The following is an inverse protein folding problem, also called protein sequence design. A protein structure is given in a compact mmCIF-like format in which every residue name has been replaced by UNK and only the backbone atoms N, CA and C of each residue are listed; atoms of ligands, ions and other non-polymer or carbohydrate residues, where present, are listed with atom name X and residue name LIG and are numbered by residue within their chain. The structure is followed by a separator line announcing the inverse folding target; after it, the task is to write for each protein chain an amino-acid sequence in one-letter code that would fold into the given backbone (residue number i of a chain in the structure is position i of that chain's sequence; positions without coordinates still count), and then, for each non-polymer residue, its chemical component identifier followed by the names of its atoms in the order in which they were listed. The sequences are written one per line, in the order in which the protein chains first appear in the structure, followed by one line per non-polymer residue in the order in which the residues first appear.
data_IF_694730919681
#
_entry.id   IF_694730919681
#
_cell.length_a   1.000
_cell.length_b   1.000
_cell.length_c   1.000
_cell.angle_alpha   90.00
_cell.angle_beta   90.00
_cell.angle_gamma   90.00
#
_symmetry.space_group_name_H-M   'P 1'
#
loop_
_entity.id
_entity.type
_entity.pdbx_description
1 polymer ?
#
# COMPACT_ATOMS: atom_id res chain seq x y z
N UNK A 1 76.90 38.05 31.89
CA UNK A 1 75.45 37.09 32.38
C UNK A 1 74.61 36.95 31.53
N UNK A 2 74.52 36.10 30.54
CA UNK A 2 73.21 36.16 29.18
C UNK A 2 72.15 34.97 30.23
N UNK A 3 71.02 35.65 30.30
CA UNK A 3 69.69 34.59 30.37
C UNK A 3 69.03 34.31 29.16
N UNK A 4 69.32 33.22 29.10
CA UNK A 4 68.40 32.46 27.79
C UNK A 4 67.22 32.07 27.91
N UNK A 5 66.19 32.51 27.45
CA UNK A 5 64.69 32.83 27.76
C UNK A 5 64.01 31.55 26.16
N UNK A 6 64.00 29.98 27.27
CA UNK A 6 63.41 28.63 26.59
C UNK A 6 62.06 29.21 26.13
N UNK A 7 61.58 29.76 24.97
CA UNK A 7 59.98 29.55 24.65
C UNK A 7 59.89 27.78 24.05
N UNK A 8 58.77 27.96 24.82
CA UNK A 8 58.01 26.59 25.09
C UNK A 8 57.01 26.77 23.88
N UNK A 9 57.06 26.25 22.67
CA UNK A 9 55.78 26.39 21.83
C UNK A 9 55.18 25.07 22.35
N UNK A 10 54.10 24.92 23.02
CA UNK A 10 52.90 24.45 22.52
C UNK A 10 52.36 23.76 21.37
N UNK A 11 52.69 23.33 20.47
CA UNK A 11 51.80 22.61 19.57
C UNK A 11 50.70 21.66 20.13
N UNK A 12 49.21 22.76 20.14
CA UNK A 12 48.45 22.03 20.59
C UNK A 12 47.52 21.16 19.08
N UNK A 13 47.88 19.59 18.74
CA UNK A 13 47.16 18.79 17.97
C UNK A 13 45.82 18.56 18.17
N UNK A 14 45.08 19.39 16.87
CA UNK A 14 43.50 18.98 17.54
C UNK A 14 43.07 18.10 16.42
N UNK A 15 43.41 16.70 17.09
CA UNK A 15 43.11 15.57 16.60
C UNK A 15 41.38 15.47 16.04
N UNK A 16 41.37 15.94 14.92
CA UNK A 16 39.93 16.13 14.64
C UNK A 16 39.49 14.57 14.55
N UNK A 17 38.45 14.10 15.24
CA UNK A 17 37.84 12.80 15.19
C UNK A 17 37.01 12.89 14.23
N UNK A 18 37.31 12.65 12.78
CA UNK A 18 36.17 12.48 11.93
C UNK A 18 35.52 11.63 11.85
N UNK A 19 34.26 11.29 13.16
CA UNK A 19 33.48 10.29 13.22
C UNK A 19 32.70 10.16 11.89
N UNK A 20 33.27 8.63 11.77
CA UNK A 20 32.80 8.01 10.49
C UNK A 20 31.34 7.38 10.36
N UNK A 21 30.64 8.58 9.59
CA UNK A 21 29.33 8.80 10.23
C UNK A 21 28.50 7.19 9.35
N UNK A 22 28.08 6.53 9.87
CA UNK A 22 27.91 5.06 9.57
C UNK A 22 27.37 5.60 8.21
N UNK A 23 26.85 5.21 7.05
CA UNK A 23 26.23 5.75 6.13
C UNK A 23 24.79 5.42 6.21
N UNK A 24 24.19 6.72 5.81
CA UNK A 24 22.68 6.65 6.51
C UNK A 24 22.26 5.35 5.82
N UNK A 25 21.17 4.38 6.16
CA UNK A 25 20.53 3.27 5.47
C UNK A 25 19.64 4.34 4.44
N UNK A 26 20.12 3.39 3.20
CA UNK A 26 19.52 4.04 2.28
C UNK A 26 18.21 3.34 2.19
N UNK A 27 16.56 3.92 2.56
CA UNK A 27 15.63 3.76 2.46
C UNK A 27 14.82 2.82 0.89
N UNK A 28 14.37 2.19 1.28
CA UNK A 28 13.90 0.96 0.09
C UNK A 28 12.38 1.02 0.27
N UNK A 29 11.94 1.97 -0.63
CA UNK A 29 10.25 1.81 -0.41
C UNK A 29 9.51 1.07 -1.98
N UNK A 30 8.20 0.49 -1.04
CA UNK A 30 7.26 -0.19 -1.45
C UNK A 30 6.06 0.40 -2.36
N UNK A 31 5.39 1.02 -3.12
CA UNK A 31 4.40 1.67 -3.76
C UNK A 31 3.62 0.80 -3.92
N UNK A 32 2.04 0.45 -3.73
CA UNK A 32 0.97 -0.17 -4.51
C UNK A 32 0.31 1.34 -4.65
N UNK A 33 -0.01 0.57 -5.97
CA UNK A 33 -1.29 1.97 -6.48
C UNK A 33 -2.44 1.86 -7.46
N UNK A 34 -3.73 2.06 -6.88
CA UNK A 34 -4.68 1.36 -6.98
C UNK A 34 -5.42 2.27 -7.93
N UNK A 35 -6.55 2.63 -8.26
CA UNK A 35 -7.57 3.23 -9.41
C UNK A 35 -8.34 3.99 -9.03
N UNK A 36 -8.93 3.23 -7.90
CA UNK A 36 -10.85 3.41 -7.56
C UNK A 36 -11.02 4.67 -6.59
N UNK A 37 -9.61 4.82 -5.42
CA UNK A 37 -9.70 5.61 -4.37
C UNK A 37 -8.66 7.23 -5.35
N UNK A 38 -8.01 7.26 -6.42
CA UNK A 38 -7.23 8.46 -6.75
C UNK A 38 -8.77 9.40 -6.63
N UNK A 39 -7.97 11.03 -6.82
CA UNK A 39 -9.17 11.84 -6.85
C UNK A 39 -9.25 12.03 -8.45
N UNK A 40 -10.94 12.59 -8.68
CA UNK A 40 -11.68 12.92 -9.76
C UNK A 40 -12.85 11.83 -9.87
N UNK A 41 -11.53 10.44 -9.95
CA UNK A 41 -12.36 9.16 -10.09
C UNK A 41 -13.58 9.15 -9.29
N UNK A 42 -14.60 8.00 -9.91
CA UNK A 42 -16.34 8.10 -9.48
C UNK A 42 -16.62 6.81 -9.79
N UNK A 43 -16.76 6.46 -11.36
CA UNK A 43 -17.42 5.34 -11.98
C UNK A 43 -17.16 4.41 -12.30
N UNK A 44 -17.44 3.42 -12.82
CA UNK A 44 -16.72 2.31 -13.14
C UNK A 44 -16.06 2.04 -14.42
N UNK A 45 -16.62 3.33 -15.07
CA UNK A 45 -16.30 3.20 -16.86
C UNK A 45 -14.85 4.01 -16.84
N UNK A 46 -14.83 4.70 -15.74
CA UNK A 46 -13.87 5.83 -15.62
C UNK A 46 -12.29 4.40 -15.02
N UNK A 47 -12.22 3.66 -14.67
CA UNK A 47 -11.27 2.16 -14.16
C UNK A 47 -11.02 1.22 -15.18
N UNK A 48 -11.85 1.38 -16.47
CA UNK A 48 -11.93 -0.07 -17.25
C UNK A 48 -11.21 0.13 -18.22
N UNK A 49 -10.79 -0.92 -18.97
CA UNK A 49 -10.19 -0.90 -20.65
C UNK A 49 -11.38 -0.51 -21.39
N UNK A 50 -11.36 0.61 -22.20
CA UNK A 50 -12.84 0.83 -22.89
C UNK A 50 -13.70 1.84 -22.46
N UNK A 51 -13.56 1.98 -21.08
CA UNK A 51 -14.27 3.19 -20.87
C UNK A 51 -13.97 4.54 -21.18
N UNK A 52 -14.99 5.48 -22.04
CA UNK A 52 -14.61 6.70 -22.88
C UNK A 52 -13.30 7.42 -21.89
N UNK A 53 -13.26 7.55 -20.56
CA UNK A 53 -12.82 8.43 -19.69
C UNK A 53 -11.33 7.77 -19.09
N UNK A 54 -11.41 6.61 -19.28
CA UNK A 54 -9.84 5.28 -18.43
C UNK A 54 -8.59 6.11 -19.43
N UNK A 55 -8.44 6.81 -20.61
CA UNK A 55 -7.15 7.00 -20.59
C UNK A 55 -6.86 8.56 -19.94
N UNK A 56 -7.92 9.39 -19.57
CA UNK A 56 -7.32 10.08 -18.35
C UNK A 56 -7.39 10.18 -17.01
N UNK A 57 -8.42 9.07 -16.61
CA UNK A 57 -7.32 8.13 -15.06
C UNK A 57 -6.19 7.92 -15.34
N UNK A 58 -6.07 6.89 -16.09
CA UNK A 58 -4.71 6.65 -16.23
C UNK A 58 -3.98 7.38 -16.02
N UNK A 59 -3.72 8.23 -16.57
CA UNK A 59 -2.78 9.50 -16.62
C UNK A 59 -2.92 10.30 -14.64
N UNK A 60 -4.19 10.31 -14.20
CA UNK A 60 -4.34 11.03 -13.12
C UNK A 60 -3.55 10.26 -11.52
N UNK A 61 -3.56 8.80 -12.40
CA UNK A 61 -3.39 7.41 -11.76
C UNK A 61 -1.81 7.51 -11.32
N UNK A 62 -1.26 7.74 -12.61
CA UNK A 62 0.12 7.54 -13.11
C UNK A 62 1.02 8.97 -11.84
N UNK A 63 0.11 9.92 -12.27
CA UNK A 63 0.78 11.69 -11.52
C UNK A 63 0.15 11.40 -9.83
N UNK A 64 -0.57 10.67 -9.39
CA UNK A 64 -0.60 10.11 -8.07
C UNK A 64 0.93 9.51 -7.39
N UNK A 65 1.12 8.25 -8.37
CA UNK A 65 2.10 7.43 -8.32
C UNK A 65 3.46 7.90 -8.51
N UNK A 66 3.52 9.26 -9.38
CA UNK A 66 4.42 10.11 -9.23
C UNK A 66 4.83 11.02 -7.94
N UNK A 67 3.76 11.17 -7.42
CA UNK A 67 3.71 11.84 -6.42
C UNK A 67 4.05 11.37 -5.22
N UNK A 68 4.03 10.11 -4.96
CA UNK A 68 4.25 9.15 -3.53
C UNK A 68 5.90 9.31 -4.14
N UNK A 69 6.19 9.27 -5.36
CA UNK A 69 7.87 8.78 -5.74
C UNK A 69 8.23 10.18 -4.96
N UNK A 70 7.79 11.28 -5.84
CA UNK A 70 8.20 12.35 -5.47
C UNK A 70 8.75 12.65 -3.72
N UNK A 71 7.23 11.96 -3.03
CA UNK A 71 7.60 12.39 -0.99
C UNK A 71 8.78 11.54 -0.74
N UNK A 72 8.95 10.29 -2.00
CA UNK A 72 10.14 9.58 -1.31
C UNK A 72 11.48 9.67 -1.47
N UNK A 73 11.35 10.01 -2.55
CA UNK A 73 13.00 11.35 -2.96
C UNK A 73 13.00 12.16 -2.08
N UNK A 74 12.04 13.18 -1.57
CA UNK A 74 12.20 14.25 -0.44
C UNK A 74 12.61 13.82 0.84
N UNK A 75 11.80 12.14 1.04
CA UNK A 75 12.35 11.74 2.26
C UNK A 75 13.61 10.62 2.41
N UNK A 76 14.65 10.67 1.22
CA UNK A 76 16.26 10.42 0.68
C UNK A 76 15.57 8.97 0.06
N UNK A 77 14.56 8.28 -0.35
CA UNK A 77 14.81 7.20 -0.52
C UNK A 77 15.41 6.93 -1.43
N UNK A 78 15.99 5.63 -1.56
CA UNK A 78 17.04 5.24 -2.65
C UNK A 78 16.79 4.09 -3.73
N UNK A 79 16.21 3.48 -3.24
CA UNK A 79 14.99 2.73 -4.09
C UNK A 79 14.03 2.58 -3.98
N UNK A 80 12.81 2.73 -5.21
CA UNK A 80 11.34 2.53 -5.63
C UNK A 80 10.80 1.75 -6.08
N UNK A 81 9.97 0.62 -5.44
CA UNK A 81 9.18 -0.15 -6.39
C UNK A 81 7.94 0.55 -6.62
N UNK A 82 6.99 0.47 -7.62
CA UNK A 82 5.85 0.80 -7.97
C UNK A 82 5.45 -0.38 -8.90
N UNK A 83 4.29 -0.45 -8.17
CA UNK A 83 3.51 -1.54 -8.05
C UNK A 83 2.15 -1.40 -8.75
N UNK A 84 1.66 -1.56 -9.99
CA UNK A 84 0.94 -0.97 -10.51
C UNK A 84 -0.77 -2.28 -10.13
N UNK A 85 -1.41 -2.07 -8.88
CA UNK A 85 -2.25 -2.85 -8.52
C UNK A 85 -3.73 -2.51 -9.01
N UNK A 86 -3.78 -2.38 -10.19
CA UNK A 86 -5.49 -1.94 -10.26
C UNK A 86 -6.03 -3.25 -11.39
N UNK A 87 -6.63 -3.67 -12.05
CA UNK A 87 -7.88 -4.15 -13.02
C UNK A 87 -6.71 -5.38 -13.54
N UNK A 88 -6.29 -4.59 -14.64
CA UNK A 88 -5.50 -5.74 -15.46
C UNK A 88 -3.80 -5.24 -15.38
N UNK A 89 -3.55 -4.43 -14.12
CA UNK A 89 -2.23 -3.94 -14.01
C UNK A 89 -1.64 -3.75 -14.75
N UNK A 90 -1.74 -3.02 -15.70
CA UNK A 90 -1.13 -2.21 -16.90
C UNK A 90 -1.97 -0.43 -17.46
N UNK A 91 -2.38 -0.36 -15.93
CA UNK A 91 -2.97 1.09 -15.96
C UNK A 91 -1.61 2.41 -15.52
N UNK A 92 -0.73 1.82 -15.36
CA UNK A 92 0.24 3.25 -14.62
C UNK A 92 0.70 3.34 -16.61
N UNK A 93 0.85 4.27 -16.34
CA UNK A 93 1.49 4.69 -18.10
C UNK A 93 3.17 5.04 -18.09
N UNK A 94 4.02 3.92 -18.87
CA UNK A 94 5.25 3.58 -18.26
C UNK A 94 6.64 5.24 -18.74
N UNK A 95 5.89 5.53 -19.27
CA UNK A 95 6.12 6.73 -20.83
C UNK A 95 6.24 8.14 -19.34
N UNK A 96 5.11 7.94 -18.51
CA UNK A 96 4.77 8.80 -17.57
C UNK A 96 5.34 8.78 -16.43
N UNK A 97 5.70 7.70 -16.18
CA UNK A 97 5.99 7.41 -14.61
C UNK A 97 7.95 8.05 -14.41
N UNK A 98 7.87 8.59 -13.30
CA UNK A 98 9.04 8.91 -12.91
C UNK A 98 10.68 8.33 -13.06
N UNK A 99 11.54 8.54 -13.22
CA UNK A 99 12.39 7.36 -14.11
C UNK A 99 13.23 7.10 -12.98
N UNK A 100 13.13 7.41 -11.43
CA UNK A 100 14.09 7.31 -10.63
C UNK A 100 12.80 5.69 -9.90
N UNK A 101 11.87 5.06 -10.05
CA UNK A 101 11.13 4.08 -9.92
C UNK A 101 11.05 3.19 -10.65
N UNK A 102 11.37 2.03 -10.03
CA UNK A 102 11.27 0.64 -10.93
C UNK A 102 9.46 0.43 -10.86
N UNK A 103 8.60 0.10 -11.96
CA UNK A 103 7.85 -0.89 -12.26
C UNK A 103 7.30 -2.10 -12.62
N UNK A 104 6.43 -2.16 -11.42
CA UNK A 104 5.93 -3.77 -11.49
C UNK A 104 4.45 -4.13 -12.21
N UNK A 105 4.30 -4.43 -13.74
CA UNK A 105 3.04 -4.55 -13.90
C UNK A 105 2.80 -5.97 -14.22
N UNK A 106 1.22 -6.84 -14.94
CA UNK A 106 0.86 -7.89 -14.98
C UNK A 106 0.71 -8.33 -13.30
N UNK A 107 -0.50 -9.44 -13.39
CA UNK A 107 -0.89 -10.15 -12.59
C UNK A 107 0.45 -11.79 -12.38
N UNK A 108 1.20 -11.61 -11.13
CA UNK A 108 1.16 -13.10 -10.83
C UNK A 108 0.91 -13.05 -9.03
N UNK A 109 0.81 -14.57 -8.87
CA UNK A 109 0.01 -14.96 -7.35
C UNK A 109 1.50 -15.82 -6.69
N UNK A 110 1.58 -15.62 -5.35
CA UNK A 110 -0.03 -15.34 -4.97
C UNK A 110 -0.08 -14.15 -3.90
N UNK A 111 0.91 -12.96 -4.02
CA UNK A 111 1.16 -12.05 -3.58
C UNK A 111 0.42 -10.74 -3.96
N UNK A 112 -0.40 -11.20 -5.72
CA UNK A 112 -1.10 -9.69 -6.46
C UNK A 112 -0.69 -8.67 -6.01
N UNK A 113 -1.25 -7.89 -5.51
CA UNK A 113 -1.04 -6.42 -5.59
C UNK A 113 0.06 -5.99 -4.45
N UNK A 114 0.53 -6.58 -4.10
CA UNK A 114 1.95 -7.03 -3.20
C UNK A 114 2.95 -7.52 -3.64
N UNK A 115 3.24 -8.44 -5.06
CA UNK A 115 3.90 -8.99 -5.64
C UNK A 115 5.25 -8.16 -6.01
N UNK A 116 6.51 -8.59 -5.35
CA UNK A 116 7.41 -8.13 -5.78
C UNK A 116 8.02 -7.53 -4.04
N UNK A 117 7.34 -7.38 -3.16
CA UNK A 117 7.90 -7.21 -1.58
C UNK A 117 7.99 -8.23 -1.48
N UNK A 118 9.46 -7.90 -0.29
CA UNK A 118 10.33 -8.73 0.74
C UNK A 118 11.29 -8.02 1.68
N UNK A 119 11.93 -8.40 2.21
CA UNK A 119 12.36 -8.41 3.79
C UNK A 119 13.33 -7.18 3.57
N UNK A 120 13.69 -6.30 2.19
CA UNK A 120 14.72 -5.80 2.14
C UNK A 120 14.23 -4.16 1.75
N UNK A 121 12.43 -4.10 1.86
CA UNK A 121 12.17 -2.72 2.34
C UNK A 121 11.68 -2.37 3.54
N UNK A 122 11.69 -0.90 3.40
CA UNK A 122 11.67 -0.50 5.05
C UNK A 122 10.04 -0.16 5.13
N UNK A 123 9.32 0.14 4.01
CA UNK A 123 8.47 0.95 3.92
C UNK A 123 7.42 0.79 3.05
N UNK A 124 5.98 0.62 3.08
CA UNK A 124 4.71 0.51 2.14
C UNK A 124 4.13 1.98 1.98
N UNK A 125 4.14 1.88 0.91
CA UNK A 125 2.72 3.09 0.80
C UNK A 125 1.73 2.89 -0.37
N UNK A 126 0.34 3.07 0.10
CA UNK A 126 -0.53 2.56 -0.83
C UNK A 126 -1.28 4.37 -1.11
N UNK A 127 -1.33 3.83 -2.41
CA UNK A 127 -2.04 5.24 -3.30
C UNK A 127 -3.07 4.52 -4.03
N UNK A 128 -4.08 5.20 -3.99
CA UNK A 128 -6.03 5.42 -5.15
C UNK A 128 -6.44 4.31 -3.92
N UNK A 129 -6.31 4.11 -2.74
CA UNK A 129 -7.28 2.85 -1.79
C UNK A 129 -8.69 3.13 -2.18
N UNK A 130 -9.44 1.85 -1.78
CA UNK A 130 -11.02 2.65 -1.67
C UNK A 130 -11.50 1.50 -0.59
N UNK A 131 -12.55 1.58 -0.22
CA UNK A 131 -13.52 0.92 1.12
C UNK A 131 -13.48 -0.48 0.71
N UNK A 132 -13.74 -1.06 1.28
CA UNK A 132 -13.87 -2.48 1.19
C UNK A 132 -15.59 -2.79 0.94
N UNK A 133 -15.74 -4.01 0.23
CA UNK A 133 -17.23 -4.10 0.09
C UNK A 133 -18.27 -3.98 1.27
N UNK A 134 -19.67 -3.39 0.67
CA UNK A 134 -20.56 -3.34 1.88
C UNK A 134 -19.99 -1.88 2.82
N UNK A 135 -19.41 -0.92 2.49
CA UNK A 135 -19.29 0.06 3.40
C UNK A 135 -20.31 1.19 2.97
N UNK A 136 -21.20 1.44 3.93
CA UNK A 136 -22.04 2.64 3.60
C UNK A 136 -21.15 3.99 3.25
N UNK A 137 -21.89 4.31 2.26
CA UNK A 137 -21.25 6.30 2.02
C UNK A 137 -19.78 5.86 1.49
N UNK A 138 -19.38 4.59 0.14
CA UNK A 138 -17.77 4.89 -0.29
C UNK A 138 -18.44 4.69 -1.72
N UNK A 139 -17.61 5.04 -2.34
CA UNK A 139 -17.65 5.12 -3.99
C UNK A 139 -16.74 3.76 -4.78
N UNK A 140 -17.05 3.52 -5.52
CA UNK A 140 -16.63 1.79 -6.32
C UNK A 140 -16.54 1.16 -4.83
N UNK A 141 -16.76 0.67 -4.02
CA UNK A 141 -16.51 0.00 -2.55
C UNK A 141 -16.45 -1.51 -3.08
N UNK A 142 -15.39 -2.22 -3.06
CA UNK A 142 -15.38 -3.86 -3.12
C UNK A 142 -14.30 -4.61 -2.48
N UNK A 143 -14.01 -5.50 -2.69
CA UNK A 143 -12.32 -6.43 -1.92
C UNK A 143 -12.31 -7.26 -3.05
N UNK A 144 -11.23 -7.14 -3.46
CA UNK A 144 -10.21 -7.69 -4.81
C UNK A 144 -11.02 -7.92 -6.00
N UNK A 145 -12.37 -8.44 -6.03
CA UNK A 145 -13.17 -8.41 -6.68
C UNK A 145 -14.71 -7.97 -6.66
N UNK A 146 -15.29 -7.91 -7.77
CA UNK A 146 -16.74 -7.82 -7.35
C UNK A 146 -17.57 -8.83 -7.04
N UNK A 147 -17.09 -10.17 -7.39
CA UNK A 147 -17.66 -11.18 -6.53
C UNK A 147 -17.33 -11.63 -5.15
N UNK A 148 -16.36 -10.87 -4.58
CA UNK A 148 -16.68 -10.71 -3.25
C UNK A 148 -17.20 -10.38 -2.12
N UNK A 149 -18.63 -10.68 -1.36
CA UNK A 149 -19.28 -9.72 -0.68
C UNK A 149 -18.59 -9.35 0.50
N UNK A 150 -17.35 -10.09 1.49
CA UNK A 150 -16.44 -9.73 2.04
C UNK A 150 -15.68 -10.51 2.15
N UNK A 151 -14.35 -10.30 2.92
CA UNK A 151 -13.07 -11.21 3.25
C UNK A 151 -12.78 -10.52 4.62
N UNK A 152 -12.89 -12.01 5.01
CA UNK A 152 -12.47 -11.68 6.77
C UNK A 152 -11.77 -12.44 7.17
N UNK A 153 -10.62 -12.05 7.93
CA UNK A 153 -9.26 -12.25 8.14
C UNK A 153 -9.65 -12.58 10.41
N UNK A 154 -9.11 -13.46 11.13
CA UNK A 154 -9.86 -13.24 12.33
C UNK A 154 -10.62 -12.83 12.79
N UNK A 155 -12.06 -13.16 12.06
CA UNK A 155 -13.16 -11.83 12.56
C UNK A 155 -13.09 -10.40 12.07
N UNK A 156 -11.89 -9.76 11.59
CA UNK A 156 -12.09 -8.81 10.93
C UNK A 156 -12.18 -8.56 9.47
N UNK A 157 -13.12 -7.77 9.36
CA UNK A 157 -13.50 -7.63 7.37
C UNK A 157 -12.14 -6.63 7.07
N UNK A 158 -11.51 -7.54 5.93
CA UNK A 158 -10.72 -6.62 5.22
C UNK A 158 -10.72 -5.48 4.77
N UNK A 159 -10.80 -4.37 3.95
CA UNK A 159 -10.34 -3.74 2.43
C UNK A 159 -9.43 -4.44 2.66
N UNK A 160 -9.06 -3.84 1.08
CA UNK A 160 -7.86 -4.45 0.23
C UNK A 160 -6.27 -4.06 0.81
N UNK A 161 -6.46 -2.66 1.22
CA UNK A 161 -5.42 -1.85 1.63
C UNK A 161 -4.88 -2.85 3.49
N UNK A 162 -5.76 -3.61 4.11
CA UNK A 162 -5.72 -3.84 5.47
C UNK A 162 -5.05 -5.68 4.84
N UNK A 163 -5.96 -6.33 3.80
CA UNK A 163 -5.31 -7.07 3.70
C UNK A 163 -3.72 -7.11 3.03
N UNK A 164 -3.38 -5.93 2.31
CA UNK A 164 -2.38 -5.87 1.61
C UNK A 164 -1.26 -5.71 2.82
N UNK A 165 -1.88 -5.15 3.78
CA UNK A 165 -0.85 -5.02 5.26
C UNK A 165 -0.26 -5.46 5.61
N UNK A 166 -1.48 -6.89 6.07
CA UNK A 166 -1.06 -8.20 6.58
C UNK A 166 -0.03 -8.79 5.63
N UNK A 167 0.08 -8.89 4.64
CA UNK A 167 1.51 -9.20 3.44
C UNK A 167 2.18 -8.80 3.75
N UNK A 168 2.43 -7.11 3.67
CA UNK A 168 3.94 -6.59 3.99
C UNK A 168 4.52 -6.73 5.45
N UNK A 169 3.43 -6.86 6.15
CA UNK A 169 3.75 -7.42 7.79
C UNK A 169 4.46 -8.85 7.83
N UNK A 170 4.00 -9.93 6.80
CA UNK A 170 4.45 -11.06 7.07
C UNK A 170 6.03 -10.88 6.69
N UNK A 171 6.78 -10.16 5.62
CA UNK A 171 7.80 -9.79 5.30
C UNK A 171 8.42 -8.53 6.38
N UNK A 172 8.18 -8.28 7.75
CA UNK A 172 8.43 -7.91 8.34
C UNK A 172 8.13 -5.86 8.00
N UNK A 173 7.71 -5.25 7.32
CA UNK A 173 7.41 -4.13 6.20
C UNK A 173 6.23 -3.90 6.77
N UNK A 174 6.40 -2.28 7.51
CA UNK A 174 4.94 -1.31 7.64
C UNK A 174 4.43 -0.73 6.71
N UNK A 175 3.42 -0.60 6.55
CA UNK A 175 2.41 0.18 5.81
C UNK A 175 2.63 1.68 6.85
N UNK A 176 3.46 2.89 5.95
CA UNK A 176 3.21 4.39 6.69
C UNK A 176 2.45 5.10 6.17
N UNK A 177 1.69 5.49 4.81
CA UNK A 177 1.00 6.12 3.82
C UNK A 177 -0.24 5.19 2.92
N UNK A 178 -1.62 5.80 3.35
CA UNK A 178 -2.29 5.60 2.35
C UNK A 178 -2.87 7.00 1.80
N UNK A 179 -3.60 7.15 0.77
CA UNK A 179 -4.08 7.74 0.01
C UNK A 179 -6.00 6.88 -0.55
N UNK A 180 -6.71 7.47 -0.22
CA UNK A 180 -7.78 6.97 -1.02
C UNK A 180 -9.05 7.65 -0.37
N UNK A 181 -10.36 7.03 -0.68
CA UNK A 181 -11.51 7.74 0.11
C UNK A 181 -11.41 8.13 1.71
N UNK A 182 -12.14 8.79 2.16
CA UNK A 182 -12.60 9.04 3.54
C UNK A 182 -12.21 7.39 4.30
N UNK A 183 -13.67 7.01 4.07
CA UNK A 183 -14.01 5.63 4.44
C UNK A 183 -12.63 4.38 4.62
N UNK A 184 -11.83 4.79 3.62
CA UNK A 184 -10.60 3.51 3.46
C UNK A 184 -9.39 4.28 4.32
N UNK A 185 -9.23 5.61 4.47
CA UNK A 185 -8.63 6.10 5.22
C UNK A 185 -8.99 5.93 6.74
N UNK A 186 -10.08 5.62 7.00
CA UNK A 186 -10.93 5.25 8.90
C UNK A 186 -10.73 3.96 8.83
N UNK A 187 -10.98 3.46 7.86
CA UNK A 187 -10.93 1.38 7.93
C UNK A 187 -9.29 1.27 8.11
N UNK A 188 -8.24 1.36 7.12
CA UNK A 188 -6.94 1.01 7.60
C UNK A 188 -6.45 1.36 9.23
N UNK A 189 -6.86 3.06 9.57
CA UNK A 189 -5.93 2.88 10.89
C UNK A 189 -7.01 2.54 11.63
N UNK A 190 -8.11 1.95 11.52
CA UNK A 190 -8.74 0.89 12.66
C UNK A 190 -8.19 -0.31 12.61
N UNK A 191 -8.11 -0.70 11.51
CA UNK A 191 -7.21 -2.28 12.14
C UNK A 191 -5.70 -2.16 11.72
N UNK A 192 -5.24 -1.30 11.31
CA UNK A 192 -3.52 -1.38 11.55
C UNK A 192 -2.75 -0.47 12.63
N UNK A 193 -3.48 0.46 13.11
CA UNK A 193 -3.19 1.24 14.03
C UNK A 193 -3.00 2.60 13.48
N UNK A 194 -1.81 3.59 13.57
CA UNK A 194 -2.05 5.20 13.19
C UNK A 194 -0.86 4.81 12.09
N UNK A 195 -1.05 5.48 10.71
CA UNK A 195 -0.71 5.25 9.93
C UNK A 195 -0.91 7.38 9.06
N UNK A 196 0.17 8.03 8.55
CA UNK A 196 -0.45 8.81 7.69
C UNK A 196 -1.59 8.54 6.86
N UNK A 197 -2.47 9.37 6.45
CA UNK A 197 -3.56 9.53 5.85
C UNK A 197 -3.86 10.31 5.10
N UNK A 198 -4.20 10.75 3.05
CA UNK A 198 -5.19 11.52 3.04
C UNK A 198 -6.43 10.91 2.24
N UNK A 199 -6.90 11.65 2.79
CA UNK A 199 -8.53 11.36 2.03
C UNK A 199 -8.71 12.35 0.84
N UNK A 200 -8.78 12.00 -0.56
CA UNK A 200 -9.09 12.47 -1.89
C UNK A 200 -10.35 13.01 -1.95
N UNK A 201 -11.37 11.95 -1.58
CA UNK A 201 -13.00 12.24 -1.69
C UNK A 201 -13.67 11.86 -0.43
N UNK A 202 -14.83 12.48 -0.38
CA UNK A 202 -15.75 12.15 0.85
C UNK A 202 -17.04 11.49 -0.33
N UNK A 203 -17.17 9.95 0.12
CA UNK A 203 -18.77 9.84 -0.47
C UNK A 203 -20.01 10.38 0.20
N UNK A 204 -20.58 10.60 -0.71
CA UNK A 204 -22.48 11.33 -0.14
C UNK A 204 -23.18 10.24 -1.21
N UNK A 205 -23.27 8.69 -0.37
CA UNK A 205 -24.04 7.86 -1.40
C UNK A 205 -23.08 7.57 -2.66
N UNK A 206 -24.12 7.64 -3.83
CA UNK A 206 -23.29 7.44 -4.68
C UNK A 206 -22.09 8.53 -5.86
N UNK A 207 -22.71 9.53 -5.56
CA UNK A 207 -21.89 10.75 -5.45
C UNK A 207 -20.96 11.28 -4.85
N UNK A 208 -19.85 12.25 -4.71
CA UNK A 208 -18.59 12.27 -4.06
C UNK A 208 -17.92 13.64 -4.02
N UNK A 209 -17.70 14.60 -3.23
CA UNK A 209 -16.78 15.89 -2.84
C UNK A 209 -15.40 15.26 -3.03
N UNK A 210 -14.96 15.71 -3.80
CA UNK A 210 -13.80 15.51 -4.33
C UNK A 210 -12.42 16.98 -4.32
N UNK A 211 -11.36 16.84 -3.76
CA UNK A 211 -10.24 17.61 -3.94
C UNK A 211 -9.78 17.48 -5.31
N UNK A 212 -9.14 18.86 -6.13
CA UNK A 212 -8.53 19.13 -7.02
C UNK A 212 -7.14 17.82 -7.03
N UNK A 213 -7.31 17.25 -8.61
CA UNK A 213 -6.09 16.60 -8.42
C UNK A 213 -4.79 16.64 -8.25
N UNK A 214 -4.11 18.00 -9.04
CA UNK A 214 -3.11 18.58 -8.40
C UNK A 214 -2.86 18.71 -7.05
N UNK A 215 -4.14 19.25 -6.24
CA UNK A 215 -4.20 19.26 -4.72
C UNK A 215 -3.73 17.71 -4.18
N UNK A 216 -4.35 16.96 -4.26
CA UNK A 216 -4.37 15.83 -3.93
C UNK A 216 -2.54 14.92 -4.04
N UNK A 217 -2.39 15.22 -5.31
CA UNK A 217 -1.20 15.02 -5.47
C UNK A 217 0.35 16.39 -4.47
N UNK A 218 0.00 17.01 -4.65
CA UNK A 218 0.96 18.38 -3.32
C UNK A 218 0.51 17.34 -2.15
N UNK A 219 -0.97 16.88 -1.60
CA UNK A 219 -0.80 16.45 -0.35
C UNK A 219 -0.16 15.01 -0.33
N UNK A 220 -0.07 14.23 -1.04
CA UNK A 220 0.47 13.24 -1.23
C UNK A 220 2.13 13.06 -1.28
N UNK A 221 2.41 13.77 -2.08
CA UNK A 221 4.12 14.18 -1.58
C UNK A 221 4.56 14.58 -0.44
N UNK A 222 3.75 15.35 0.11
CA UNK A 222 4.01 16.08 1.54
C UNK A 222 3.68 14.83 2.50
N UNK A 223 2.60 14.10 2.71
CA UNK A 223 2.50 13.03 3.61
C UNK A 223 2.99 12.03 3.23
N UNK A 224 3.93 11.27 1.95
CA UNK A 224 4.63 10.23 2.33
C UNK A 224 5.99 10.91 2.61
N UNK A 225 5.87 11.91 2.57
CA UNK A 225 7.75 12.34 3.04
C UNK A 225 7.32 12.41 4.16
N UNK A 226 6.62 13.22 5.18
CA UNK A 226 6.47 13.05 6.58
C UNK A 226 6.72 11.63 7.05
N UNK A 227 5.50 10.81 6.32
CA UNK A 227 5.25 9.29 7.06
C UNK A 227 7.21 8.71 6.94
N UNK A 228 7.66 8.96 5.98
CA UNK A 228 8.96 8.14 5.60
C UNK A 228 9.99 8.42 6.39
N UNK A 229 10.31 10.01 7.04
CA UNK A 229 11.03 10.77 7.65
C UNK A 229 10.12 10.22 9.12
N UNK A 230 9.44 9.21 9.53
CA UNK A 230 9.56 9.11 10.69
C UNK A 230 8.96 7.68 11.00
N UNK A 231 9.59 7.14 9.99
CA UNK A 231 9.94 5.37 9.94
C UNK A 231 9.54 4.26 11.14
N UNK A 232 10.03 5.17 12.25
CA UNK A 232 10.43 4.68 13.99
C UNK A 232 8.74 4.39 14.44
N UNK A 233 8.12 5.35 13.95
CA UNK A 233 6.68 5.92 14.58
C UNK A 233 5.98 4.04 14.17
N UNK A 234 5.82 3.95 13.29
CA UNK A 234 4.83 2.86 12.36
C UNK A 234 5.59 1.59 12.57
N UNK A 235 4.65 0.41 13.05
CA UNK A 235 4.80 -1.12 12.94
C UNK A 235 4.34 -1.75 12.32
N UNK A 236 4.88 -3.09 11.42
CA UNK A 236 4.39 -4.17 10.70
C UNK A 236 3.06 -4.58 11.21
N UNK A 237 1.83 -4.80 10.43
CA UNK A 237 0.42 -5.31 10.94
C UNK A 237 0.72 -6.51 10.99
N UNK A 238 0.95 -7.58 11.81
CA UNK A 238 0.92 -8.77 11.71
C UNK A 238 -0.64 -9.42 12.81
N UNK A 239 -1.44 -10.30 11.59
CA UNK A 239 -2.26 -10.91 12.40
C UNK A 239 -1.95 -11.85 13.33
N UNK A 240 -2.67 -11.98 14.24
CA UNK A 240 -2.37 -13.34 15.17
C UNK A 240 -2.38 -14.67 14.76
N UNK A 241 -1.90 -15.68 14.68
CA UNK A 241 -1.75 -17.13 14.22
C UNK A 241 -2.40 -17.73 15.32
N UNK A 242 -3.28 -18.90 15.10
CA UNK A 242 -3.54 -19.57 14.25
C UNK A 242 -4.63 -18.03 12.91
N UNK A 243 -4.42 -18.25 11.47
CA UNK A 243 -4.75 -17.51 10.78
C UNK A 243 -6.21 -18.17 10.15
N UNK A 244 -7.25 -17.79 10.29
CA UNK A 244 -8.93 -18.30 9.75
C UNK A 244 -9.11 -17.05 8.61
N UNK A 245 -9.06 -17.63 7.45
CA UNK A 245 -9.34 -16.61 6.33
C UNK A 245 -10.84 -16.79 6.06
N UNK A 246 -12.00 -16.29 6.28
CA UNK A 246 -13.56 -16.65 5.41
C UNK A 246 -13.69 -15.62 4.56
N UNK A 247 -14.24 -16.37 3.70
CA UNK A 247 -14.87 -15.77 2.15
C UNK A 247 -16.27 -15.62 1.90
N UNK A 248 -17.01 -14.53 1.54
CA UNK A 248 -18.33 -14.40 1.72
C UNK A 248 -18.46 -14.10 0.28
N UNK A 249 -18.95 -14.58 -0.83
CA UNK A 249 -19.02 -14.56 -2.24
C UNK A 249 -20.41 -14.10 -2.58
N UNK A 250 -20.87 -12.97 -3.72
CA UNK A 250 -21.86 -12.73 -4.01
C UNK A 250 -22.91 -13.84 -4.54
N UNK A 251 -22.64 -14.83 -4.64
CA UNK A 251 -22.82 -16.18 -5.31
C UNK A 251 -22.56 -17.46 -4.91
N UNK A 252 -23.46 -18.11 -4.99
CA UNK A 252 -23.61 -19.60 -4.28
C UNK A 252 -22.62 -20.69 -5.31
N UNK A 253 -22.62 -20.57 -6.47
CA UNK A 253 -21.54 -21.14 -7.06
C UNK A 253 -19.93 -20.72 -7.19
N UNK A 254 -20.02 -19.28 -6.85
CA UNK A 254 -18.37 -19.16 -6.13
C UNK A 254 -17.98 -20.26 -5.09
N UNK A 255 -18.62 -19.68 -4.01
CA UNK A 255 -18.40 -20.76 -2.90
C UNK A 255 -18.47 -22.37 -3.55
N UNK A 256 -19.52 -22.65 -4.20
CA UNK A 256 -19.23 -24.38 -4.23
C UNK A 256 -17.54 -24.53 -5.21
N UNK A 257 -17.41 -23.80 -5.89
CA UNK A 257 -16.00 -23.88 -6.64
C UNK A 257 -14.89 -23.74 -5.64
N UNK A 258 -15.30 -22.63 -4.77
CA UNK A 258 -13.72 -22.62 -4.10
C UNK A 258 -13.81 -24.10 -3.18
N UNK A 259 -14.78 -24.16 -2.93
CA UNK A 259 -14.38 -25.35 -1.45
C UNK A 259 -14.34 -26.87 -2.82
N UNK A 260 -14.07 -26.85 -3.75
CA UNK A 260 -13.32 -27.83 -4.45
C UNK A 260 -11.71 -27.37 -4.06
N UNK A 261 -11.28 -26.35 -3.74
CA UNK A 261 -9.68 -26.40 -3.23
C UNK A 261 -9.91 -27.30 -1.81
N UNK A 262 -8.65 -28.17 -1.93
CA UNK A 262 -8.28 -29.09 -0.47
C UNK A 262 -8.18 -28.61 0.47
N UNK A 263 -8.94 -28.21 1.64
CA UNK A 263 -8.64 -28.27 2.96
C UNK A 263 -9.38 -26.43 2.95
N UNK A 264 -10.35 -26.24 2.18
CA UNK A 264 -10.89 -25.10 1.82
C UNK A 264 -12.58 -25.91 2.81
N UNK A 265 -13.33 -25.51 3.81
CA UNK A 265 -14.56 -25.55 4.10
C UNK A 265 -15.86 -24.62 3.69
N UNK A 266 -16.82 -25.14 3.33
CA UNK A 266 -18.06 -24.52 3.44
C UNK A 266 -18.37 -24.05 4.72
N UNK A 267 -18.87 -22.64 5.10
CA UNK A 267 -19.51 -22.29 6.29
C UNK A 267 -20.71 -21.78 5.71
N UNK A 268 -21.47 -21.38 5.08
CA UNK A 268 -22.73 -21.26 4.49
C UNK A 268 -22.86 -21.42 3.55
N UNK A 269 -24.07 -20.59 2.97
CA UNK A 269 -24.64 -20.87 1.51
C UNK A 269 -23.36 -20.16 0.61
N UNK A 270 -22.52 -19.42 0.53
CA UNK A 270 -22.21 -18.57 0.18
C UNK A 270 -20.89 -17.90 0.51
N UNK A 271 -20.61 -19.07 1.58
CA UNK A 271 -19.18 -18.73 2.33
C UNK A 271 -18.31 -19.79 2.69
N UNK A 272 -17.03 -20.03 2.24
CA UNK A 272 -16.11 -20.77 2.49
C UNK A 272 -15.03 -20.06 3.72
N UNK A 273 -14.33 -21.07 4.39
CA UNK A 273 -13.48 -20.66 5.40
C UNK A 273 -11.78 -21.18 4.68
N UNK A 274 -11.04 -21.07 5.60
CA UNK A 274 -9.53 -22.17 5.71
C UNK A 274 -9.04 -21.65 7.11
N UNK A 275 -8.16 -22.58 7.45
CA UNK A 275 -7.60 -22.28 8.85
C UNK A 275 -5.77 -22.47 8.56
N UNK A 276 -5.12 -22.09 8.85
CA UNK A 276 -3.45 -22.29 9.23
C UNK A 276 -2.60 -21.14 9.95
N UNK A 277 -1.35 -22.23 10.30
CA UNK A 277 -0.07 -21.88 10.83
C UNK A 277 0.32 -21.07 9.98
N UNK A 278 0.12 -20.88 9.03
CA UNK A 278 1.11 -20.16 7.88
C UNK A 278 0.26 -19.23 7.39
N UNK A 279 0.60 -17.86 7.59
CA UNK A 279 -0.24 -16.91 6.93
C UNK A 279 0.27 -17.00 5.09
N UNK A 280 1.70 -17.12 4.62
CA UNK A 280 1.55 -17.42 3.07
C UNK A 280 0.38 -18.30 2.23
N UNK A 281 0.27 -19.58 3.28
CA UNK A 281 -0.96 -20.48 2.77
C UNK A 281 -1.85 -20.20 2.85
N UNK A 282 -2.45 -18.90 3.80
CA UNK A 282 -4.30 -18.10 3.95
C UNK A 282 -3.56 -17.16 2.44
N UNK A 283 -2.66 -16.87 2.18
CA UNK A 283 -2.22 -16.03 1.01
C UNK A 283 -2.62 -16.50 -0.86
N UNK A 284 -2.13 -18.28 -0.39
CA UNK A 284 -1.98 -19.05 -1.90
C UNK A 284 -3.56 -19.46 -1.84
N UNK A 285 -3.85 -19.95 -0.20
CA UNK A 285 -5.27 -20.37 -0.97
C UNK A 285 -6.53 -19.35 -1.34
N UNK A 286 -5.96 -17.97 -0.25
CA UNK A 286 -7.23 -16.70 -0.91
C UNK A 286 -7.26 -16.73 -2.76
N UNK A 287 -5.51 -17.34 -3.14
CA UNK A 287 -5.61 -16.51 -4.62
C UNK A 287 -5.91 -17.94 -5.99
N UNK A 288 -6.14 -19.15 -4.82
CA UNK A 288 -7.32 -20.20 -5.41
C UNK A 288 -8.67 -19.96 -5.62
N UNK A 289 -9.37 -19.86 -4.67
CA UNK A 289 -10.58 -19.37 -4.09
C UNK A 289 -11.57 -18.36 -4.93
N UNK A 290 -10.72 -17.73 -5.20
CA UNK A 290 -11.00 -15.96 -5.91
C UNK A 290 -11.13 -16.44 -7.30
N UNK A 291 -10.83 -17.57 -8.03
CA UNK A 291 -10.34 -17.78 -9.22
C UNK A 291 -11.85 -18.19 -10.07
#
# INVERSE_FOLDING_TARGET
MKKALTILTVVLMIAAVAAAQTPAKKIKVFISVDMEGISGLIHWDETSEGGADYGLFRRLMTEEANAAIAGALDAGAAEIVVRDAHGSARNILPDLLRPEARLIREWNSPLSMMEGIDRTFDAVVFIGNHARAGTPDAVLKHTMSLTLFDLILNGVRMPEAAWNAAIAGHFDVPVVFLSGDSAVCKQIREIIGPIETVAVKDAMGPAASMIHPTKAQEMIRKGVAAALRNLKAYKPYKPASPYKLEIVFTDENLARRAALVPGIERTGERSVAFTSGDFLEIVKYFSLARR
#
